data_IF_414895034344
#
_entry.id   IF_414895034344
#
_cell.length_a   1.000
_cell.length_b   1.000
_cell.length_c   1.000
_cell.angle_alpha   90.00
_cell.angle_beta   90.00
_cell.angle_gamma   90.00
#
_symmetry.space_group_name_H-M   'P 1'
#
loop_
_entity.id
_entity.type
_entity.pdbx_description
1 polymer ?
#
# COMPACT_ATOMS: atom_id res chain seq x y z
N UNK A 1 -25.23 -3.97 6.95
CA UNK A 1 -23.90 -3.78 7.73
C UNK A 1 -22.78 -4.17 6.88
N UNK A 2 -22.55 -5.68 6.44
CA UNK A 2 -21.57 -6.06 5.90
C UNK A 2 -21.33 -5.98 4.43
N UNK A 3 -22.92 -5.61 3.56
CA UNK A 3 -22.50 -5.31 2.45
C UNK A 3 -22.43 -3.56 1.76
N UNK A 4 -22.56 -2.75 2.91
CA UNK A 4 -22.21 -1.41 2.83
C UNK A 4 -20.53 -1.02 2.83
N UNK A 5 -20.18 -1.49 4.21
CA UNK A 5 -18.59 -1.90 4.01
C UNK A 5 -18.31 -1.64 3.47
N UNK A 6 -17.94 -3.03 2.24
CA UNK A 6 -17.92 -3.29 1.46
C UNK A 6 -18.11 -2.75 0.01
N UNK A 7 -19.04 -2.08 -0.10
CA UNK A 7 -19.75 -0.78 -1.07
C UNK A 7 -18.77 0.38 -0.75
N UNK A 8 -18.97 0.39 0.80
CA UNK A 8 -18.08 1.86 0.97
C UNK A 8 -16.42 1.93 0.67
N UNK A 9 -15.99 0.69 0.61
CA UNK A 9 -14.35 0.83 0.76
C UNK A 9 -14.05 0.39 -0.76
N UNK A 10 -14.63 0.53 -1.92
CA UNK A 10 -14.65 -0.28 -3.41
C UNK A 10 -13.35 0.85 -3.86
N UNK A 11 -13.52 1.95 -3.35
CA UNK A 11 -12.54 2.75 -4.33
C UNK A 11 -10.90 2.39 -3.55
N UNK A 12 -10.53 1.91 -2.46
CA UNK A 12 -9.47 2.30 -1.67
C UNK A 12 -9.00 0.37 -2.50
N UNK A 13 -9.76 -0.49 -2.17
CA UNK A 13 -9.26 -1.82 -2.73
C UNK A 13 -8.68 -1.76 -3.87
N UNK A 14 -9.72 -1.40 -5.17
CA UNK A 14 -9.41 -1.04 -6.29
C UNK A 14 -7.95 -0.90 -6.31
N UNK A 15 -7.69 0.49 -5.95
CA UNK A 15 -6.64 0.83 -5.88
C UNK A 15 -5.36 -0.18 -5.65
N UNK A 16 -5.74 -0.53 -3.95
CA UNK A 16 -4.87 -1.40 -3.36
C UNK A 16 -4.80 -3.13 -4.17
N UNK A 17 -5.45 -3.31 -5.35
CA UNK A 17 -5.03 -4.37 -6.20
C UNK A 17 -4.53 -4.21 -7.41
N UNK A 18 -4.85 -3.12 -7.70
CA UNK A 18 -3.81 -2.53 -9.09
C UNK A 18 -2.19 -2.43 -8.64
N UNK A 19 -2.09 -1.79 -7.50
CA UNK A 19 -0.82 -1.30 -7.21
C UNK A 19 -0.03 -2.83 -6.88
N UNK A 20 -0.78 -4.14 -6.42
CA UNK A 20 -0.40 -5.54 -6.35
C UNK A 20 -0.07 -6.24 -7.70
N UNK A 21 -0.78 -5.75 -8.83
CA UNK A 21 -0.73 -6.27 -10.12
C UNK A 21 0.52 -5.62 -10.59
N UNK A 22 0.84 -4.51 -10.35
CA UNK A 22 1.89 -3.67 -10.80
C UNK A 22 3.09 -4.06 -10.03
N UNK A 23 3.25 -4.45 -9.08
CA UNK A 23 4.21 -5.08 -8.31
C UNK A 23 4.50 -6.31 -8.50
N UNK A 24 3.69 -7.51 -8.53
CA UNK A 24 4.57 -8.65 -9.35
C UNK A 24 4.77 -8.56 -11.02
N UNK A 25 3.79 -7.69 -11.73
CA UNK A 25 4.67 -7.31 -13.46
C UNK A 25 5.78 -6.67 -13.41
N UNK A 26 6.22 -6.02 -12.48
CA UNK A 26 7.38 -4.87 -12.50
C UNK A 26 8.64 -6.22 -11.76
N UNK A 27 8.10 -7.55 -10.87
CA UNK A 27 9.16 -8.34 -10.75
C UNK A 27 9.32 -8.97 -11.95
N UNK A 28 8.13 -9.14 -12.71
CA UNK A 28 8.59 -10.47 -14.12
C UNK A 28 9.23 -9.54 -14.84
N UNK A 29 8.73 -8.31 -14.93
CA UNK A 29 9.38 -7.47 -16.70
C UNK A 29 10.92 -7.08 -16.68
N UNK A 30 11.34 -6.68 -15.01
CA UNK A 30 12.61 -6.54 -14.68
C UNK A 30 13.33 -7.54 -15.51
N UNK A 31 13.68 -8.66 -15.53
CA UNK A 31 14.39 -9.62 -16.48
C UNK A 31 14.02 -10.32 -17.99
N UNK A 32 13.36 -9.09 -18.49
CA UNK A 32 12.76 -9.36 -20.11
C UNK A 32 13.89 -8.90 -20.82
N UNK A 33 14.07 -7.62 -20.66
CA UNK A 33 15.12 -6.34 -21.09
C UNK A 33 16.42 -6.21 -20.78
N UNK A 34 17.66 -6.06 -21.32
CA UNK A 34 18.93 -5.79 -20.35
C UNK A 34 19.07 -4.66 -20.88
N UNK A 35 18.66 -3.61 -20.64
CA UNK A 35 18.92 -2.11 -20.98
C UNK A 35 18.72 -1.93 -19.57
N UNK A 36 19.75 -0.87 -19.28
CA UNK A 36 19.49 -0.11 -17.87
C UNK A 36 18.77 0.70 -17.31
N UNK A 37 18.23 1.74 -18.62
CA UNK A 37 16.77 2.27 -18.41
C UNK A 37 15.76 1.59 -18.44
N UNK A 38 16.06 0.43 -19.13
CA UNK A 38 14.19 -0.36 -18.61
C UNK A 38 14.67 -0.63 -17.37
N UNK A 39 15.63 -1.56 -16.38
CA UNK A 39 15.51 -2.19 -15.08
C UNK A 39 15.33 -0.60 -13.87
N UNK A 40 15.94 0.36 -14.17
CA UNK A 40 15.76 1.45 -13.54
C UNK A 40 14.36 1.94 -13.74
N UNK A 41 13.73 1.91 -14.47
CA UNK A 41 12.04 2.30 -14.87
C UNK A 41 11.19 1.44 -13.76
N UNK A 42 11.21 0.07 -14.28
CA UNK A 42 10.91 -1.13 -13.32
C UNK A 42 11.27 -1.06 -11.78
N UNK A 43 12.27 -1.07 -11.02
CA UNK A 43 12.48 -1.04 -10.28
C UNK A 43 12.41 0.29 -9.94
N UNK A 44 12.30 2.11 -9.91
CA UNK A 44 11.48 2.92 -9.76
C UNK A 44 9.82 2.64 -9.03
N UNK A 45 8.88 1.92 -10.01
CA UNK A 45 8.19 1.32 -10.35
C UNK A 45 7.58 0.42 -8.92
N UNK A 46 8.24 -0.72 -8.99
CA UNK A 46 8.39 -1.42 -7.87
C UNK A 46 8.35 -0.67 -6.27
N UNK A 47 9.58 0.16 -6.63
CA UNK A 47 9.99 0.96 -5.29
C UNK A 47 8.32 2.17 -4.76
N UNK A 48 7.95 2.79 -5.73
CA UNK A 48 6.55 3.17 -5.26
C UNK A 48 5.14 2.70 -5.13
N UNK A 49 5.27 1.63 -6.08
CA UNK A 49 4.37 0.30 -5.73
C UNK A 49 4.38 0.02 -3.88
N UNK A 50 5.49 -0.28 -3.78
CA UNK A 50 5.91 -1.10 -2.01
C UNK A 50 6.30 -0.11 -1.09
N UNK A 51 5.78 1.14 -1.57
CA UNK A 51 5.33 2.71 -0.76
C UNK A 51 3.92 2.44 -0.44
N UNK A 52 3.21 2.65 -1.48
CA UNK A 52 2.07 2.48 -1.66
C UNK A 52 1.17 2.00 -0.87
N UNK A 53 1.41 0.53 -1.24
CA UNK A 53 0.93 -0.70 -0.45
C UNK A 53 0.33 -0.25 0.84
N UNK A 54 1.58 -0.15 2.30
CA UNK A 54 1.35 -0.01 3.21
C UNK A 54 0.60 1.71 3.78
N UNK A 55 0.60 2.72 2.77
CA UNK A 55 -0.18 3.90 2.86
C UNK A 55 -1.36 3.71 2.75
N UNK A 56 -1.72 2.57 1.74
CA UNK A 56 -3.28 2.76 1.53
C UNK A 56 -4.19 1.57 2.39
N UNK A 57 -3.29 0.50 3.09
CA UNK A 57 -3.66 0.14 4.12
C UNK A 57 -4.21 0.89 5.59
N UNK A 58 -3.36 1.65 5.82
CA UNK A 58 -3.25 2.50 6.94
C UNK A 58 -4.38 3.14 6.31
N UNK A 59 -4.35 4.13 5.83
CA UNK A 59 -5.61 4.81 5.13
C UNK A 59 -6.72 3.92 5.47
N UNK A 60 -6.66 2.91 4.77
CA UNK A 60 -8.18 2.16 5.26
C UNK A 60 -8.50 1.74 6.32
N UNK A 61 -7.29 1.13 7.49
CA UNK A 61 -7.49 1.19 8.83
C UNK A 61 -8.31 1.98 9.36
N UNK A 62 -7.30 3.38 9.03
CA UNK A 62 -7.94 4.53 9.80
C UNK A 62 -9.85 5.36 9.55
N UNK A 63 -9.91 4.67 8.46
CA UNK A 63 -11.30 4.90 7.52
C UNK A 63 -12.66 4.29 8.61
N UNK A 64 -12.02 3.14 8.59
CA UNK A 64 -12.54 1.90 9.41
C UNK A 64 -12.55 2.27 10.90
N UNK A 65 -11.49 3.18 11.48
CA UNK A 65 -11.76 3.77 13.39
C UNK A 65 -12.66 4.61 13.03
N UNK A 66 -12.21 5.61 12.40
CA UNK A 66 -13.08 7.00 12.06
C UNK A 66 -14.57 6.96 12.16
N UNK A 67 -15.23 5.98 11.93
CA UNK A 67 -16.26 5.68 11.29
C UNK A 67 -16.56 6.33 10.31
N UNK A 68 -17.11 5.86 9.06
CA UNK A 68 -17.56 6.19 8.21
C UNK A 68 -18.71 7.42 8.74
N UNK A 69 -18.55 9.18 8.08
CA UNK A 69 -19.22 10.04 7.97
C UNK A 69 -20.39 9.65 6.75
N UNK A 70 -21.63 8.62 7.29
CA UNK A 70 -22.57 8.30 6.38
C UNK A 70 -23.62 9.64 6.07
N UNK A 71 -23.50 10.32 5.29
CA UNK A 71 -24.65 11.74 4.93
C UNK A 71 -26.15 11.01 4.88
N UNK A 72 -26.84 11.77 5.69
CA UNK A 72 -28.55 11.81 5.76
C UNK A 72 -29.18 11.15 4.88
N UNK A 73 -28.80 11.02 3.08
CA UNK A 73 -29.30 10.57 2.29
C UNK A 73 -28.70 9.22 1.30
N UNK A 74 -27.98 8.79 2.18
CA UNK A 74 -27.07 7.39 1.30
C UNK A 74 -26.36 7.64 0.55
N UNK A 75 -26.17 8.71 -0.21
CA UNK A 75 -25.18 9.36 -1.69
C UNK A 75 -23.85 9.41 -1.20
N UNK A 76 -23.72 8.49 -2.01
CA UNK A 76 -21.56 8.80 -1.75
C UNK A 76 -21.53 9.62 -2.89
N UNK A 77 -21.84 11.03 -2.51
CA UNK A 77 -20.93 12.22 -2.80
C UNK A 77 -19.48 12.07 -3.36
N UNK A 78 -19.22 12.23 -5.01
CA UNK A 78 -18.36 11.43 -5.67
C UNK A 78 -16.85 12.72 -5.29
N UNK A 79 -16.19 12.69 -3.95
CA UNK A 79 -14.86 12.84 -3.86
C UNK A 79 -13.77 12.04 -3.61
N UNK A 80 -13.47 11.72 -4.98
CA UNK A 80 -12.47 10.90 -5.32
C UNK A 80 -11.51 10.94 -4.19
N UNK A 81 -10.71 10.29 -3.66
CA UNK A 81 -9.50 9.80 -2.84
C UNK A 81 -9.19 11.21 -1.81
N UNK A 82 -9.71 12.88 -1.94
CA UNK A 82 -8.87 13.89 -1.21
C UNK A 82 -9.63 13.66 -0.15
N UNK A 83 -11.03 13.43 -0.04
CA UNK A 83 -12.21 13.44 1.45
C UNK A 83 -12.02 12.52 2.16
N UNK A 84 -11.49 11.11 1.77
CA UNK A 84 -10.94 10.09 2.29
C UNK A 84 -9.86 10.24 3.32
N UNK A 85 -8.59 11.14 2.72
CA UNK A 85 -7.29 11.67 3.19
C UNK A 85 -7.24 12.54 4.33
N UNK A 86 -8.04 12.23 5.79
CA UNK A 86 -8.09 13.23 6.90
C UNK A 86 -6.42 13.06 6.90
N UNK A 87 -6.14 14.27 8.03
CA UNK A 87 -4.62 14.43 8.61
C UNK A 87 -4.65 13.03 9.27
N UNK A 88 -5.27 12.56 10.00
CA UNK A 88 -5.66 11.06 10.89
C UNK A 88 -5.30 10.13 10.11
N UNK A 89 -5.46 9.84 9.03
CA UNK A 89 -5.28 8.90 7.85
C UNK A 89 -4.27 8.60 6.97
N UNK A 90 -3.27 10.09 7.25
CA UNK A 90 -1.86 10.25 6.67
C UNK A 90 -1.23 10.07 7.65
N UNK A 91 -1.13 10.41 8.67
CA UNK A 91 -0.26 9.37 10.23
C UNK A 91 -0.63 8.61 10.07
N UNK A 92 -1.82 8.09 10.01
CA UNK A 92 -1.58 6.37 10.29
C UNK A 92 -1.38 5.68 8.82
N UNK A 93 -1.51 6.24 7.98
CA UNK A 93 -0.52 5.44 6.71
C UNK A 93 0.99 5.55 6.83
N UNK A 94 1.05 6.39 7.03
CA UNK A 94 2.74 7.29 7.44
C UNK A 94 3.10 5.94 8.53
N UNK A 95 2.69 5.73 9.50
CA UNK A 95 2.85 4.66 10.68
C UNK A 95 2.94 3.52 10.43
N UNK A 96 1.67 3.15 9.30
CA UNK A 96 1.80 1.61 9.27
C UNK A 96 3.05 1.87 7.98
N UNK A 97 3.31 2.10 6.99
CA UNK A 97 4.64 2.35 6.32
C UNK A 97 6.10 2.32 7.37
N UNK A 98 6.15 3.14 7.92
CA UNK A 98 7.34 2.90 9.23
C UNK A 98 7.13 1.25 9.86
N UNK A 99 6.31 1.01 10.33
CA UNK A 99 6.14 -0.51 11.22
C UNK A 99 6.71 -1.14 9.71
N UNK A 100 6.08 -1.62 8.16
CA UNK A 100 6.74 -2.34 7.57
C UNK A 100 8.34 -2.53 7.30
N UNK A 101 8.92 -0.71 7.19
CA UNK A 101 10.15 -1.03 6.80
C UNK A 101 11.03 -0.95 8.45
N UNK A 102 10.23 -1.07 9.81
CA UNK A 102 11.29 -1.36 10.63
C UNK A 102 11.32 -3.08 10.56
N UNK A 103 9.89 -3.76 10.19
CA UNK A 103 9.68 -5.00 9.76
C UNK A 103 11.19 -6.23 8.88
N UNK A 104 10.84 -4.92 7.66
CA UNK A 104 11.58 -5.75 6.83
C UNK A 104 13.20 -5.40 6.87
N UNK A 105 13.34 -4.57 8.22
CA UNK A 105 15.10 -4.41 8.16
C UNK A 105 15.22 -5.57 9.77
N UNK A 106 14.43 -5.86 10.08
CA UNK A 106 14.66 -6.93 11.13
C UNK A 106 14.70 -8.07 10.62
N UNK A 107 14.04 -8.25 9.68
CA UNK A 107 13.64 -9.27 8.74
C UNK A 107 15.36 -9.28 8.18
N UNK A 108 15.77 -8.51 7.68
CA UNK A 108 17.17 -8.44 6.88
C UNK A 108 18.36 -8.56 7.83
N UNK A 109 18.26 -8.09 8.92
CA UNK A 109 19.76 -8.55 9.94
C UNK A 109 18.75 -9.99 10.73
N UNK A 110 18.03 -10.91 10.86
CA UNK A 110 17.97 -11.91 10.90
C UNK A 110 18.57 -12.96 10.10
N UNK A 111 18.67 -12.44 8.88
CA UNK A 111 19.04 -13.06 7.55
C UNK A 111 20.60 -13.13 7.41
N UNK A 112 21.11 -11.84 7.76
CA UNK A 112 22.71 -11.90 7.75
C UNK A 112 23.09 -12.15 8.47
N UNK A 113 22.55 -12.49 10.16
CA UNK A 113 23.34 -13.01 11.03
C UNK A 113 23.37 -14.48 11.03
N UNK A 114 22.60 -15.23 10.37
CA UNK A 114 22.34 -16.33 9.90
C UNK A 114 23.24 -17.32 8.99
N UNK A 115 23.97 -16.14 8.01
CA UNK A 115 24.74 -16.94 7.28
C UNK A 115 26.23 -16.45 8.20
N UNK A 116 26.06 -15.31 8.81
CA UNK A 116 27.62 -15.50 9.30
C UNK A 116 27.90 -16.75 10.52
N UNK A 117 26.77 -16.83 11.29
CA UNK A 117 27.03 -17.64 12.13
C UNK A 117 27.24 -19.59 11.64
N UNK A 118 27.22 -19.60 10.57
CA UNK A 118 26.92 -20.80 9.76
C UNK A 118 29.03 -20.80 9.19
N UNK A 119 29.17 -19.76 8.59
CA UNK A 119 30.60 -19.96 8.05
C UNK A 119 31.74 -19.90 8.75
#
# INVERSE_FOLDING_TARGET
MYAELFSAMNTPFMLFLTFIIFRAVAIEVRGKEDSDRWRNTWDTVYSVCSIVLPVLLGVVIANVLQGLPLDENFQYTGGALFTFLTPYALLVGVMTLLLFMVHGGLYLLLKLTVICTTA
#
